data_IF_520970878773
#
_entry.id   IF_520970878773
#
_cell.length_a   1.000
_cell.length_b   1.000
_cell.length_c   1.000
_cell.angle_alpha   90.00
_cell.angle_beta   90.00
_cell.angle_gamma   90.00
#
_symmetry.space_group_name_H-M   'P 1'
#
loop_
_entity.id
_entity.type
_entity.pdbx_description
1 polymer ?
#
# COMPACT_ATOMS: atom_id res chain seq x y z
N UNK A 1 -5.31 -4.87 5.74
CA UNK A 1 -5.26 -6.13 6.03
C UNK A 1 -5.64 -6.56 7.34
N UNK A 2 -6.75 -7.24 7.61
CA UNK A 2 -6.92 -7.88 8.91
C UNK A 2 -6.70 -9.34 8.70
N UNK A 3 -5.46 -9.61 9.92
CA UNK A 3 -4.99 -10.60 10.10
C UNK A 3 -4.80 -10.72 11.69
N UNK A 4 -5.16 -11.70 12.39
CA UNK A 4 -4.72 -11.71 14.20
C UNK A 4 -3.14 -11.94 14.15
N UNK A 5 -2.17 -11.12 15.50
CA UNK A 5 -1.18 -11.31 15.33
C UNK A 5 -0.73 -12.32 16.52
N UNK A 6 -0.20 -13.26 16.70
CA UNK A 6 -0.17 -14.10 17.41
C UNK A 6 1.08 -13.88 18.77
N UNK A 7 2.33 -13.45 17.76
CA UNK A 7 3.70 -13.67 18.53
C UNK A 7 4.17 -11.76 18.48
N UNK A 8 4.46 -11.61 19.44
CA UNK A 8 5.00 -10.13 19.96
C UNK A 8 6.70 -10.36 19.37
N UNK A 9 7.22 -11.46 19.30
CA UNK A 9 8.64 -10.88 18.06
C UNK A 9 8.25 -10.64 16.72
N UNK A 10 7.34 -10.68 16.13
CA UNK A 10 6.66 -11.07 15.17
C UNK A 10 6.46 -9.35 14.59
N UNK A 11 5.91 -8.44 15.63
CA UNK A 11 5.85 -7.12 15.91
C UNK A 11 6.88 -6.39 15.65
N UNK A 12 8.50 -6.82 16.59
CA UNK A 12 9.44 -6.25 16.66
C UNK A 12 10.12 -5.28 15.60
N UNK A 13 10.05 -5.79 14.41
CA UNK A 13 10.79 -5.56 13.57
C UNK A 13 9.64 -4.64 12.78
N UNK A 14 8.21 -4.61 12.81
CA UNK A 14 6.76 -3.58 12.55
C UNK A 14 7.57 -2.32 13.55
N UNK A 15 7.33 -2.69 15.05
CA UNK A 15 7.42 -1.46 15.10
C UNK A 15 8.90 -0.74 15.04
N UNK A 16 10.01 -1.45 14.64
CA UNK A 16 10.92 -0.49 14.10
C UNK A 16 10.77 0.24 12.55
N UNK A 17 10.35 -0.27 11.94
CA UNK A 17 9.85 0.39 10.80
C UNK A 17 8.62 1.33 10.75
N UNK A 18 8.16 1.57 12.08
CA UNK A 18 7.43 2.55 12.28
C UNK A 18 8.28 3.52 12.99
N UNK A 19 9.13 3.23 13.33
CA UNK A 19 9.93 4.32 13.96
C UNK A 19 10.86 5.02 12.82
N UNK A 20 11.43 4.10 12.07
CA UNK A 20 12.23 5.08 10.98
C UNK A 20 11.27 5.82 9.68
N UNK A 21 10.03 5.19 9.78
CA UNK A 21 9.21 5.54 9.37
C UNK A 21 9.29 7.40 8.33
N UNK A 22 9.92 7.20 7.10
CA UNK A 22 9.58 8.29 6.49
C UNK A 22 9.15 8.57 5.50
N UNK A 23 7.69 8.33 4.86
CA UNK A 23 7.32 7.94 3.73
C UNK A 23 7.38 8.95 2.58
N UNK A 24 7.84 8.70 1.34
CA UNK A 24 8.04 9.94 0.56
C UNK A 24 7.18 9.37 -0.71
N UNK A 25 6.75 10.74 -1.32
CA UNK A 25 5.68 10.62 -2.59
C UNK A 25 6.54 11.69 -3.55
N UNK A 26 6.04 11.40 -4.86
CA UNK A 26 6.29 12.16 -5.78
C UNK A 26 5.40 13.46 -6.01
N UNK A 27 5.42 14.54 -6.12
CA UNK A 27 4.48 15.18 -6.46
C UNK A 27 5.23 16.91 -7.06
N UNK A 28 4.19 17.29 -8.33
CA UNK A 28 4.96 18.33 -8.46
C UNK A 28 6.30 17.90 -9.30
N UNK A 29 6.34 16.77 -9.98
CA UNK A 29 7.98 16.32 -10.34
C UNK A 29 9.25 16.39 -9.70
N UNK A 30 8.69 16.65 -8.00
CA UNK A 30 9.77 16.05 -6.76
C UNK A 30 9.30 15.22 -5.89
N UNK A 31 10.58 14.83 -5.39
CA UNK A 31 10.20 13.53 -4.23
C UNK A 31 10.02 14.72 -2.89
N UNK A 32 8.77 14.17 -2.07
CA UNK A 32 8.80 15.02 -0.75
C UNK A 32 8.47 14.45 0.21
N UNK A 33 9.10 14.25 1.25
CA UNK A 33 8.70 13.48 2.29
C UNK A 33 6.88 14.23 2.99
N UNK A 34 6.57 12.78 2.63
CA UNK A 34 4.96 12.77 3.45
C UNK A 34 4.95 12.82 4.79
N UNK A 35 3.80 13.14 5.33
CA UNK A 35 3.27 13.14 6.97
C UNK A 35 2.02 12.53 7.02
N UNK A 36 1.20 12.21 8.18
CA UNK A 36 -0.16 11.87 8.68
C UNK A 36 -1.01 12.81 7.68
N UNK A 37 -0.60 13.77 7.68
CA UNK A 37 -1.38 15.07 6.96
C UNK A 37 -2.02 14.79 5.65
N UNK A 38 -0.79 14.36 4.55
CA UNK A 38 -1.06 13.73 3.67
C UNK A 38 -2.30 12.63 3.31
N UNK A 39 -2.75 11.91 4.03
CA UNK A 39 -3.85 11.23 3.98
C UNK A 39 -4.54 11.21 3.31
N UNK A 40 -5.01 10.70 2.16
CA UNK A 40 -6.34 10.61 1.43
C UNK A 40 -6.97 9.79 1.53
N UNK A 41 -9.09 10.20 1.15
CA UNK A 41 -9.92 9.07 0.99
C UNK A 41 -10.03 8.10 0.21
N UNK A 42 -9.79 7.19 0.21
CA UNK A 42 -9.89 5.93 -1.29
C UNK A 42 -11.41 4.94 -1.01
N UNK A 43 -12.04 5.00 -2.40
CA UNK A 43 -13.20 4.11 -2.06
C UNK A 43 -12.57 2.78 -2.51
N UNK A 44 -12.48 1.46 -1.67
CA UNK A 44 -11.82 0.39 -1.62
C UNK A 44 -13.06 -1.02 -2.24
N UNK A 45 -13.96 -0.35 -2.93
CA UNK A 45 -15.30 -1.35 -2.94
C UNK A 45 -15.37 -1.39 -2.12
N UNK A 46 -16.79 -2.43 -2.31
CA UNK A 46 -18.27 -2.64 -1.56
C UNK A 46 -17.82 -3.30 -0.24
N UNK A 47 -17.44 -4.66 -0.40
CA UNK A 47 -16.49 -5.07 1.00
C UNK A 47 -15.58 -4.08 2.42
N UNK A 48 -15.31 -2.84 1.17
CA UNK A 48 -14.07 -2.37 2.35
C UNK A 48 -14.64 -0.71 3.07
N UNK A 49 -15.27 -0.37 1.94
CA UNK A 49 -15.62 1.15 1.67
C UNK A 49 -14.68 1.93 1.42
N UNK A 50 -15.05 3.23 1.63
CA UNK A 50 -14.08 4.41 2.12
C UNK A 50 -13.09 4.40 3.27
N UNK A 51 -11.86 4.56 2.79
CA UNK A 51 -11.05 4.30 4.15
C UNK A 51 -9.95 5.40 3.99
N UNK A 52 -9.22 6.10 4.80
CA UNK A 52 -8.30 6.89 4.90
C UNK A 52 -7.34 5.96 4.54
N UNK A 53 -6.50 6.79 3.99
CA UNK A 53 -4.87 6.09 3.35
C UNK A 53 -3.84 6.97 3.52
N UNK A 54 -2.55 6.24 4.45
CA UNK A 54 -1.25 7.09 4.84
C UNK A 54 -0.59 6.77 3.81
N UNK A 55 0.77 7.82 3.37
CA UNK A 55 1.50 7.11 2.22
C UNK A 55 2.35 6.60 2.63
N UNK A 56 2.83 5.66 2.24
CA UNK A 56 3.97 4.52 2.54
C UNK A 56 5.36 4.81 1.23
N UNK A 57 6.52 4.36 2.46
CA UNK A 57 7.75 4.26 1.26
C UNK A 57 7.77 3.39 0.37
N UNK A 58 7.94 2.98 -0.89
CA UNK A 58 8.13 1.74 -1.07
C UNK A 58 9.16 2.15 -2.60
N UNK A 59 10.47 1.33 -2.09
CA UNK A 59 11.21 1.73 -3.42
C UNK A 59 10.87 0.84 -4.81
N UNK A 60 9.48 0.52 -4.96
CA UNK A 60 9.62 -0.18 -6.41
C UNK A 60 9.08 1.35 -7.04
N UNK A 61 8.49 1.97 -6.52
CA UNK A 61 7.94 3.48 -7.48
C UNK A 61 8.75 4.46 -7.61
N UNK A 62 10.18 4.28 -7.11
CA UNK A 62 11.29 5.68 -7.05
C UNK A 62 11.54 5.26 -8.68
N UNK A 63 11.54 4.33 -9.46
CA UNK A 63 11.58 4.42 -11.52
C UNK A 63 9.94 4.90 -11.94
N UNK A 64 9.13 4.88 -11.50
CA UNK A 64 7.85 5.27 -12.49
C UNK A 64 7.83 6.83 -12.26
N UNK A 65 8.22 7.57 -11.90
CA UNK A 65 7.97 9.02 -12.42
C UNK A 65 8.97 8.79 -13.96
N UNK A 66 9.69 8.17 -13.83
CA UNK A 66 10.78 8.73 -15.19
C UNK A 66 10.38 7.85 -16.37
N UNK A 67 9.83 6.57 -15.81
CA UNK A 67 9.58 5.63 -16.85
C UNK A 67 7.95 6.07 -17.58
N UNK A 68 7.28 6.76 -16.68
CA UNK A 68 5.96 6.84 -17.54
C UNK A 68 5.74 8.17 -17.64
N UNK A 69 6.83 9.49 -17.57
CA UNK A 69 6.66 10.72 -17.79
C UNK A 69 6.10 10.92 -16.29
N UNK A 70 5.43 10.35 -14.95
CA UNK A 70 4.42 10.98 -14.32
C UNK A 70 4.89 12.35 -13.27
N UNK A 71 3.65 13.15 -12.81
CA UNK A 71 3.72 14.43 -12.56
C UNK A 71 3.95 14.04 -11.31
N UNK A 72 3.16 13.13 -10.78
CA UNK A 72 2.22 12.47 -9.30
C UNK A 72 2.33 11.64 -9.26
N UNK A 73 2.98 10.84 -8.11
CA UNK A 73 2.68 9.34 -7.71
C UNK A 73 3.12 8.62 -6.29
N UNK A 74 2.43 8.39 -5.55
CA UNK A 74 2.57 7.60 -4.20
C UNK A 74 2.00 6.42 -4.08
N UNK A 75 2.11 5.58 -2.82
CA UNK A 75 1.59 4.44 -2.59
C UNK A 75 0.91 5.08 -1.04
N UNK A 76 -0.35 4.35 -1.10
CA UNK A 76 -0.86 4.60 0.01
C UNK A 76 -1.68 3.40 0.62
N UNK A 77 -0.99 3.08 2.21
CA UNK A 77 -1.85 2.05 2.70
C UNK A 77 -3.00 2.55 3.69
N UNK A 78 -4.44 1.76 3.43
CA UNK A 78 -5.37 2.08 4.53
C UNK A 78 -4.79 2.14 5.95
N UNK A 79 -5.44 2.53 7.18
CA UNK A 79 -5.05 2.94 8.40
C UNK A 79 -5.53 1.74 9.39
N UNK A 80 -5.31 1.23 10.11
CA UNK A 80 -5.30 0.17 11.08
C UNK A 80 -7.13 -0.03 11.64
N UNK A 81 -7.31 0.65 12.32
CA UNK A 81 -8.18 0.60 13.34
C UNK A 81 -7.91 2.57 14.88
N UNK A 82 -9.05 3.09 14.32
CA UNK A 82 -9.25 4.23 15.43
C UNK A 82 -8.28 4.20 16.79
N UNK A 83 -7.93 3.14 16.85
CA UNK A 83 -7.08 3.28 18.34
C UNK A 83 -5.26 3.26 17.76
N UNK A 84 -5.38 2.48 17.04
CA UNK A 84 -3.83 2.15 16.38
C UNK A 84 -3.75 3.58 15.65
N UNK A 85 -4.46 4.51 14.87
CA UNK A 85 -4.19 5.57 14.22
C UNK A 85 -4.12 6.89 14.73
N UNK A 86 -4.83 6.64 15.94
CA UNK A 86 -5.01 7.97 16.63
C UNK A 86 -4.61 7.89 18.00
N UNK A 87 -4.18 6.61 18.26
CA UNK A 87 -3.92 6.80 19.68
C UNK A 87 -2.83 6.14 20.13
N UNK A 88 -2.58 4.99 19.48
CA UNK A 88 -0.76 4.10 19.52
C UNK A 88 -0.07 4.95 18.76
N UNK A 89 0.16 5.44 17.38
CA UNK A 89 1.02 6.15 16.66
C UNK A 89 1.07 7.50 17.47
N UNK A 90 0.45 8.49 17.71
CA UNK A 90 1.11 9.91 18.50
C UNK A 90 1.51 9.33 19.66
N UNK A 91 1.80 8.31 20.28
CA UNK A 91 2.26 7.89 21.81
C UNK A 91 3.60 7.22 20.79
N UNK A 92 3.48 6.70 20.25
CA UNK A 92 4.57 5.82 19.69
C UNK A 92 5.96 6.86 19.65
N UNK A 93 5.29 8.24 18.60
CA UNK A 93 6.13 9.11 18.23
C UNK A 93 6.80 9.81 19.18
N UNK A 94 5.95 10.12 20.19
CA UNK A 94 6.08 11.19 21.42
C UNK A 94 7.61 10.11 22.28
N UNK A 95 7.26 8.73 22.29
CA UNK A 95 8.26 7.88 22.59
C UNK A 95 9.32 8.13 22.42
N UNK A 96 9.64 8.03 21.00
CA UNK A 96 10.77 8.35 20.43
C UNK A 96 11.86 9.30 21.08
N UNK A 97 11.56 10.14 21.41
CA UNK A 97 12.14 11.22 22.54
C UNK A 97 12.75 11.04 23.62
N UNK A 98 12.43 9.17 24.29
CA UNK A 98 13.28 8.84 25.20
C UNK A 98 13.87 7.34 24.70
N UNK A 99 14.64 7.30 25.14
CA UNK A 99 15.86 6.24 24.71
C UNK A 99 15.74 5.48 23.63
N UNK A 100 15.95 5.31 22.56
CA UNK A 100 15.72 4.43 21.27
C UNK A 100 15.55 3.00 21.74
N UNK A 101 14.70 2.16 21.95
CA UNK A 101 14.82 0.93 21.96
C UNK A 101 14.36 0.23 23.57
N UNK A 102 14.20 1.45 24.54
CA UNK A 102 14.14 0.38 25.87
C UNK A 102 12.57 0.48 25.92
N UNK A 103 11.59 1.00 25.20
CA UNK A 103 10.00 0.63 25.43
C UNK A 103 9.28 -0.71 24.02
N UNK A 104 10.12 -0.69 23.42
CA UNK A 104 9.96 -1.75 22.07
C UNK A 104 8.72 -3.05 22.35
N UNK A 105 9.35 -3.55 23.59
CA UNK A 105 8.12 -4.97 23.99
C UNK A 105 7.23 -3.98 24.20
N UNK A 106 6.96 -3.12 25.35
CA UNK A 106 5.67 -2.60 25.56
C UNK A 106 4.74 -2.01 24.50
N UNK A 107 5.54 -1.47 23.30
CA UNK A 107 4.93 -0.95 22.33
C UNK A 107 4.18 -2.39 21.32
N UNK A 108 4.80 -3.11 21.61
CA UNK A 108 4.27 -4.46 20.56
C UNK A 108 3.28 -5.14 21.56
N UNK A 109 2.95 -4.81 22.10
CA UNK A 109 2.28 -5.82 23.45
C UNK A 109 1.07 -4.92 23.60
N UNK A 110 1.29 -3.29 23.76
CA UNK A 110 -0.04 -2.12 23.05
C UNK A 110 -0.89 -2.37 21.96
N UNK A 111 0.32 -2.55 20.76
CA UNK A 111 -0.08 -2.64 19.05
C UNK A 111 -0.86 -4.12 19.00
N UNK A 112 -0.37 -5.20 19.75
CA UNK A 112 -1.19 -6.59 19.30
C UNK A 112 -2.58 -6.47 20.13
N UNK A 113 -2.55 -5.72 21.10
CA UNK A 113 -3.82 -5.36 21.98
C UNK A 113 -4.91 -4.80 21.16
N UNK A 114 -4.11 -3.65 20.79
CA UNK A 114 -5.37 -3.11 19.75
C UNK A 114 -5.47 -3.04 18.31
N UNK A 115 -4.81 -4.21 18.15
CA UNK A 115 -5.16 -4.78 16.58
C UNK A 115 -6.40 -5.69 17.00
N UNK A 116 -6.20 -6.82 17.88
CA UNK A 116 -7.03 -7.59 18.37
C UNK A 116 -8.28 -7.64 18.99
N UNK A 117 -8.18 -6.54 19.65
CA UNK A 117 -9.46 -5.36 20.02
C UNK A 117 -10.40 -4.57 19.39
N UNK A 118 -9.62 -4.34 18.57
CA UNK A 118 -10.74 -2.99 17.68
C UNK A 118 -10.75 -3.11 16.00
N UNK A 119 -9.86 -3.61 15.71
CA UNK A 119 -9.60 -4.64 14.53
C UNK A 119 -11.06 -5.63 13.78
N UNK A 120 -11.54 -5.01 12.65
CA UNK A 120 -12.61 -5.77 12.08
C UNK A 120 -12.69 -6.87 11.81
N UNK A 121 -13.25 -8.25 12.25
CA UNK A 121 -13.23 -9.51 11.59
C UNK A 121 -13.36 -10.03 10.18
N UNK A 122 -13.45 -9.38 9.08
CA UNK A 122 -13.68 -9.23 8.07
C UNK A 122 -12.48 -9.39 7.34
N UNK A 123 -11.86 -10.75 7.13
CA UNK A 123 -10.35 -11.06 6.99
C UNK A 123 -10.51 -10.27 5.09
N UNK A 124 -9.35 -10.19 4.53
CA UNK A 124 -9.07 -9.76 3.26
C UNK A 124 -7.82 -8.52 3.16
N UNK A 125 -7.81 -8.46 2.05
CA UNK A 125 -7.50 -7.61 1.15
C UNK A 125 -7.44 -6.83 0.00
N UNK A 126 -7.16 -5.78 -0.35
CA UNK A 126 -7.69 -4.89 -1.28
C UNK A 126 -6.55 -4.32 -2.22
N UNK A 127 -6.18 -3.61 -3.43
CA UNK A 127 -5.39 -2.97 -3.86
C UNK A 127 -6.18 -2.35 -4.38
N UNK A 128 -5.75 -1.10 -5.10
CA UNK A 128 -6.94 -0.07 -5.71
C UNK A 128 -5.91 0.87 -6.28
N UNK A 129 -5.29 1.13 -7.96
CA UNK A 129 -4.94 1.46 -8.47
C UNK A 129 -5.57 2.95 -9.22
N UNK A 130 -5.67 3.82 -8.78
CA UNK A 130 -6.28 5.32 -9.26
C UNK A 130 -5.29 5.64 -10.00
N UNK A 131 -5.66 5.98 -11.87
CA UNK A 131 -4.57 6.77 -12.65
C UNK A 131 -5.53 7.81 -13.27
N UNK A 132 -4.44 9.21 -13.69
CA UNK A 132 -5.15 9.86 -14.71
C UNK A 132 -4.01 10.42 -15.47
N UNK A 133 -4.54 10.48 -16.69
CA UNK A 133 -3.33 11.05 -17.59
C UNK A 133 -4.57 10.92 -19.32
N UNK A 134 -3.89 11.25 -20.14
CA UNK A 134 -4.68 11.36 -21.46
C UNK A 134 -4.03 10.34 -22.56
N UNK A 135 -5.64 10.18 -22.77
CA UNK A 135 -5.61 8.96 -24.33
C UNK A 135 -6.34 9.58 -24.99
N UNK A 136 -5.24 9.63 -26.60
CA UNK A 136 -5.18 10.26 -27.71
C UNK A 136 -5.81 11.76 -27.56
N UNK A 137 -5.25 12.62 -26.21
CA UNK A 137 -5.22 14.10 -25.88
C UNK A 137 -6.79 14.24 -25.57
N UNK A 138 -7.19 13.29 -25.02
CA UNK A 138 -8.53 13.31 -23.98
C UNK A 138 -7.88 13.08 -22.56
N UNK A 139 -8.50 13.54 -21.47
CA UNK A 139 -8.86 13.30 -20.12
C UNK A 139 -9.03 12.06 -20.16
N UNK A 140 -8.25 11.03 -19.45
CA UNK A 140 -9.06 9.83 -19.11
C UNK A 140 -8.63 9.18 -17.40
N UNK A 141 -9.38 8.90 -16.93
CA UNK A 141 -9.57 8.41 -15.80
C UNK A 141 -9.53 6.97 -15.71
N UNK A 142 -8.55 5.76 -15.06
CA UNK A 142 -8.77 5.11 -14.65
C UNK A 142 -8.67 4.09 -13.31
N UNK A 143 -9.73 3.16 -13.02
CA UNK A 143 -9.14 2.90 -11.33
C UNK A 143 -9.58 1.32 -12.14
N UNK A 144 -8.89 0.64 -10.97
CA UNK A 144 -8.14 -0.45 -10.76
C UNK A 144 -8.60 -1.30 -9.36
N UNK A 145 -9.45 -2.19 -9.29
CA UNK A 145 -9.24 -2.82 -7.79
C UNK A 145 -9.42 -4.18 -7.72
N UNK A 146 -8.35 -5.12 -7.37
CA UNK A 146 -7.54 -6.10 -7.18
C UNK A 146 -8.05 -6.63 -5.37
N UNK A 147 -8.95 -7.49 -5.50
CA UNK A 147 -9.65 -7.76 -4.12
C UNK A 147 -9.32 -9.35 -3.84
N UNK A 148 -8.95 -9.86 -2.65
CA UNK A 148 -9.00 -11.40 -2.14
C UNK A 148 -9.15 -11.34 -0.67
N UNK A 149 -9.58 -12.72 -0.64
CA UNK A 149 -10.51 -13.33 0.82
C UNK A 149 -8.98 -13.32 1.88
N UNK A 150 -7.93 -13.61 1.16
CA UNK A 150 -6.52 -14.15 2.18
C UNK A 150 -5.48 -13.34 1.35
N UNK A 151 -4.83 -12.25 2.78
CA UNK A 151 -3.93 -11.35 2.52
C UNK A 151 -2.58 -11.84 2.12
N UNK A 152 -2.19 -13.55 2.82
CA UNK A 152 -1.31 -14.36 2.63
C UNK A 152 -1.44 -14.99 1.04
N UNK A 153 -2.43 -15.35 0.33
CA UNK A 153 -2.31 -15.95 -0.85
C UNK A 153 -1.74 -14.72 -1.58
N UNK A 154 -2.85 -12.97 -1.06
CA UNK A 154 -2.11 -11.88 -2.13
C UNK A 154 -1.22 -11.85 -2.46
N UNK A 155 -0.65 -11.99 -1.42
CA UNK A 155 1.02 -11.81 -1.79
C UNK A 155 1.77 -12.47 -2.75
N UNK A 156 1.46 -14.34 -2.36
CA UNK A 156 2.08 -14.87 -3.17
C UNK A 156 1.89 -15.52 -4.43
N UNK A 157 0.64 -14.92 -4.85
CA UNK A 157 -0.29 -15.10 -6.06
C UNK A 157 0.26 -14.17 -6.85
N UNK A 158 1.05 -13.26 -7.19
CA UNK A 158 1.60 -12.23 -8.18
C UNK A 158 2.87 -13.29 -8.65
N UNK A 159 3.73 -13.28 -7.59
CA UNK A 159 4.83 -13.64 -7.32
C UNK A 159 5.09 -15.60 -8.09
N UNK A 160 3.77 -15.99 -8.11
CA UNK A 160 3.65 -17.54 -9.14
C UNK A 160 3.21 -17.35 -10.39
N UNK A 161 2.71 -16.12 -10.01
CA UNK A 161 2.02 -15.28 -11.84
C UNK A 161 3.59 -15.18 -12.44
N UNK A 162 4.61 -14.55 -12.04
CA UNK A 162 5.75 -13.97 -12.48
C UNK A 162 6.67 -15.32 -12.82
N UNK A 163 6.65 -16.01 -12.02
CA UNK A 163 7.35 -17.44 -11.94
C UNK A 163 6.60 -17.94 -13.40
N UNK A 164 5.32 -18.31 -13.60
CA UNK A 164 5.19 -19.27 -14.77
C UNK A 164 5.93 -18.32 -15.93
N UNK A 165 5.53 -17.00 -15.97
CA UNK A 165 6.52 -16.16 -17.11
C UNK A 165 8.04 -16.13 -16.97
N UNK A 166 8.60 -16.41 -16.36
CA UNK A 166 9.92 -16.48 -16.20
C UNK A 166 10.44 -18.14 -16.20
N UNK A 167 9.64 -19.41 -15.78
CA UNK A 167 9.91 -20.70 -16.45
C UNK A 167 9.62 -21.01 -17.71
N UNK A 168 8.55 -20.06 -17.97
CA UNK A 168 8.43 -20.99 -19.93
C UNK A 168 9.24 -20.23 -20.45
N UNK A 169 10.01 -19.06 -19.92
CA UNK A 169 11.23 -18.48 -20.45
C UNK A 169 11.12 -17.26 -21.61
N UNK A 170 9.42 -16.51 -21.45
CA UNK A 170 9.06 -15.42 -21.92
C UNK A 170 9.52 -14.25 -21.13
N UNK A 171 10.27 -14.02 -19.91
CA UNK A 171 10.72 -13.46 -19.26
C UNK A 171 11.50 -13.62 -18.50
N UNK A 172 12.84 -14.16 -19.19
CA UNK A 172 13.92 -14.57 -18.83
C UNK A 172 15.14 -13.58 -19.41
N UNK A 173 15.44 -12.90 -18.23
CA UNK A 173 16.41 -11.92 -18.76
C UNK A 173 17.60 -11.82 -17.53
N UNK A 174 19.00 -11.83 -18.05
CA UNK A 174 20.52 -11.82 -17.61
C UNK A 174 19.92 -10.32 -16.20
N UNK A 175 20.68 -10.47 -14.93
CA UNK A 175 20.86 -9.22 -14.02
C UNK A 175 19.59 -9.49 -12.84
N UNK A 176 20.12 -8.45 -12.10
CA UNK A 176 19.06 -8.14 -11.20
C UNK A 176 17.96 -7.53 -11.93
N UNK A 177 16.55 -7.55 -11.31
CA UNK A 177 15.38 -7.20 -11.81
C UNK A 177 14.46 -6.84 -10.52
N UNK A 178 13.72 -5.36 -11.05
CA UNK A 178 12.81 -5.47 -9.60
C UNK A 178 11.79 -6.33 -10.53
N UNK A 179 10.62 -7.49 -10.20
CA UNK A 179 9.59 -8.09 -10.60
C UNK A 179 8.50 -7.18 -11.13
N UNK A 180 8.40 -5.82 -10.29
CA UNK A 180 7.02 -5.25 -10.68
C UNK A 180 7.03 -4.79 -12.47
N UNK A 181 8.97 -4.07 -12.64
CA UNK A 181 8.95 -4.13 -14.09
C UNK A 181 9.68 -5.17 -15.42
N UNK A 182 9.45 -6.12 -14.67
CA UNK A 182 9.72 -7.70 -15.58
C UNK A 182 8.35 -8.09 -15.71
N UNK A 183 7.49 -8.22 -15.35
CA UNK A 183 6.47 -9.05 -15.21
C UNK A 183 5.73 -8.28 -16.45
N UNK A 184 4.98 -9.18 -17.25
CA UNK A 184 4.23 -8.93 -18.70
C UNK A 184 2.56 -8.41 -17.79
N UNK A 185 2.10 -7.31 -17.60
CA UNK A 185 0.98 -6.92 -16.74
C UNK A 185 -0.50 -7.64 -17.17
N UNK A 186 -0.44 -7.40 -18.26
CA UNK A 186 -1.82 -8.52 -18.75
C UNK A 186 -1.84 -9.72 -18.69
N UNK A 187 -0.75 -10.35 -18.56
CA UNK A 187 -0.58 -11.62 -18.57
C UNK A 187 -0.83 -12.26 -16.97
N UNK A 188 0.12 -11.49 -16.26
CA UNK A 188 0.00 -10.86 -14.45
C UNK A 188 -1.61 -11.32 -14.32
N UNK A 189 -2.51 -9.81 -14.52
CA UNK A 189 -3.67 -9.82 -14.39
C UNK A 189 -4.71 -11.22 -14.23
N UNK A 190 -4.34 -11.57 -15.75
CA UNK A 190 -5.18 -12.84 -15.94
C UNK A 190 -4.70 -14.29 -15.17
N UNK A 191 -3.16 -14.53 -15.10
CA UNK A 191 -2.82 -15.18 -13.72
C UNK A 191 -3.30 -15.20 -12.39
N UNK A 192 -3.50 -13.86 -12.19
CA UNK A 192 -4.24 -13.55 -10.64
C UNK A 192 -5.55 -14.15 -10.64
N UNK A 193 -5.95 -13.43 -11.64
CA UNK A 193 -7.80 -14.08 -11.90
C UNK A 193 -7.97 -15.26 -11.37
N UNK A 194 -7.46 -16.21 -12.45
CA UNK A 194 -7.07 -17.51 -12.28
C UNK A 194 -7.12 -18.24 -10.92
N UNK A 195 -6.14 -17.34 -10.11
CA UNK A 195 -5.56 -17.64 -9.11
C UNK A 195 -6.58 -17.31 -7.81
N UNK A 196 -7.82 -16.74 -8.07
CA UNK A 196 -8.89 -16.42 -7.33
C UNK A 196 -8.99 -15.10 -6.74
N UNK A 197 -8.04 -13.89 -7.82
CA UNK A 197 -8.07 -12.53 -7.51
C UNK A 197 -9.48 -12.09 -7.99
N UNK A 198 -10.02 -11.28 -7.19
CA UNK A 198 -11.34 -10.31 -7.75
C UNK A 198 -10.96 -9.17 -8.95
N UNK A 199 -10.86 -9.07 -9.79
CA UNK A 199 -10.35 -7.63 -10.61
C UNK A 199 -11.60 -7.10 -10.96
N UNK A 200 -11.06 -5.72 -10.89
CA UNK A 200 -12.68 -4.82 -10.83
C UNK A 200 -11.42 -3.40 -12.07
N UNK A 201 -11.81 -3.05 -13.07
CA UNK A 201 -12.02 -1.96 -14.15
C UNK A 201 -13.06 -0.80 -14.42
N UNK A 202 -12.71 -0.11 -14.14
CA UNK A 202 -13.57 0.93 -14.44
C UNK A 202 -12.95 2.55 -14.43
N UNK A 203 -13.76 3.27 -15.67
CA UNK A 203 -13.56 4.68 -16.00
C UNK A 203 -14.12 5.53 -14.75
N UNK A 204 -13.65 6.03 -13.44
CA UNK A 204 -14.44 6.51 -12.70
C UNK A 204 -13.30 8.28 -12.71
N UNK A 205 -14.14 8.99 -12.10
CA UNK A 205 -13.13 10.50 -11.89
C UNK A 205 -13.01 9.91 -10.21
N UNK A 206 -11.44 9.98 -9.85
CA UNK A 206 -11.26 9.84 -8.48
C UNK A 206 -11.65 11.04 -7.76
N UNK A 207 -12.28 10.17 -6.76
CA UNK A 207 -12.47 10.91 -5.44
C UNK A 207 -11.55 11.11 -4.39
N UNK A 208 -10.07 11.90 -4.85
CA UNK A 208 -9.07 11.82 -3.79
C UNK A 208 -10.39 13.73 -3.90
N UNK A 209 -10.46 13.29 -2.25
CA UNK A 209 -11.00 14.88 -1.41
C UNK A 209 -9.40 15.20 -1.04
N UNK A 210 -8.74 16.41 -1.40
CA UNK A 210 -7.85 16.90 -0.79
C UNK A 210 -8.17 17.30 0.46
N UNK A 211 -7.86 16.73 1.82
CA UNK A 211 -7.70 17.79 2.49
C UNK A 211 -6.75 18.78 2.03
N UNK A 212 -6.72 19.63 1.29
CA UNK A 212 -5.87 20.62 0.84
C UNK A 212 -6.45 21.98 1.75
N UNK A 213 -4.73 21.96 2.32
CA UNK A 213 -4.46 23.17 2.83
C UNK A 213 -3.14 23.70 2.04
N UNK A 214 -3.43 24.79 1.28
CA UNK A 214 -2.28 25.62 0.31
C UNK A 214 -1.18 25.70 1.19
N UNK A 215 -0.33 25.00 1.39
CA UNK A 215 1.07 25.54 1.81
C UNK A 215 1.24 26.97 0.39
N UNK A 216 1.21 28.14 1.06
CA UNK A 216 1.78 29.29 0.41
C UNK A 216 3.23 29.09 1.14
#
# INVERSE_FOLDING_TARGET
>A
MNARIEYADSVHELIDEFVDYNPEFFQNGKWQLATYKDAIKVYYGERFGVRDSMPIDMVEIRSLPEQFGLHDTGVFAGGFNWFIDYVFFPFLMLSQKIKRGSLKNFWAKVFIFGINTFSCKQEGVVFVLLAEGLKNGQPLNVKLILEHDSAYDFTVIPVLAMLKQYLDGSKRKPGLWMMGHLADPDRLLVDMEKMGVKIQSGSQTPVISPHRTQRT
#
